data_IF_728413599801
#
_entry.id   IF_728413599801
#
_cell.length_a   1.000
_cell.length_b   1.000
_cell.length_c   1.000
_cell.angle_alpha   90.00
_cell.angle_beta   90.00
_cell.angle_gamma   90.00
#
_symmetry.space_group_name_H-M   'P 1'
#
loop_
_entity.id
_entity.type
_entity.pdbx_description
1 polymer ?
#
# COMPACT_ATOMS: atom_id res chain seq x y z
N UNK A 1 23.85 12.68 -16.84
CA UNK A 1 23.73 14.04 -15.58
C UNK A 1 22.80 13.21 -14.44
N UNK A 2 23.63 12.99 -13.57
CA UNK A 2 23.79 12.02 -12.33
C UNK A 2 22.47 13.05 -11.73
N UNK A 3 21.31 12.59 -10.93
CA UNK A 3 20.40 12.62 -10.24
C UNK A 3 20.92 12.95 -8.72
N UNK A 4 20.97 14.10 -7.85
CA UNK A 4 21.26 14.18 -6.79
C UNK A 4 20.68 13.42 -5.98
N UNK A 5 19.99 12.16 -6.26
CA UNK A 5 19.60 11.04 -5.50
C UNK A 5 20.09 10.10 -6.31
N UNK A 6 21.74 9.27 -6.04
CA UNK A 6 21.62 8.45 -7.08
C UNK A 6 21.32 7.25 -7.36
N UNK A 7 21.37 7.17 -8.62
CA UNK A 7 20.65 5.73 -8.82
C UNK A 7 19.57 4.78 -8.71
N UNK A 8 18.58 5.72 -8.01
CA UNK A 8 17.24 5.12 -7.70
C UNK A 8 16.41 4.52 -8.27
N UNK A 9 16.05 3.12 -8.76
CA UNK A 9 15.12 2.99 -9.33
C UNK A 9 13.72 3.27 -9.00
N UNK A 10 13.04 4.84 -9.60
CA UNK A 10 11.99 5.43 -9.45
C UNK A 10 10.81 3.79 -10.05
N UNK A 11 11.07 3.54 -11.24
CA UNK A 11 10.30 2.28 -11.96
C UNK A 11 10.13 1.17 -10.79
N UNK A 12 11.16 0.92 -9.84
CA UNK A 12 11.17 -0.59 -9.58
C UNK A 12 10.09 -0.29 -7.97
N UNK A 13 10.59 1.27 -7.58
CA UNK A 13 9.88 1.46 -6.52
C UNK A 13 8.71 1.67 -6.30
N UNK A 14 8.33 2.60 -7.10
CA UNK A 14 6.89 2.58 -7.60
C UNK A 14 5.87 1.43 -7.87
N UNK A 15 6.31 0.44 -8.42
CA UNK A 15 5.73 -0.84 -8.76
C UNK A 15 5.72 -1.82 -7.31
N UNK A 16 6.40 -1.70 -6.62
CA UNK A 16 6.65 -2.46 -5.14
C UNK A 16 5.73 -1.66 -4.16
N UNK A 17 6.18 -0.53 -4.16
CA UNK A 17 4.81 -0.03 -3.51
C UNK A 17 3.31 0.01 -3.73
N UNK A 18 2.73 -0.33 -4.86
CA UNK A 18 1.73 -0.25 -5.57
C UNK A 18 1.55 -1.72 -5.49
N UNK A 19 2.41 -2.61 -5.56
CA UNK A 19 1.78 -4.05 -4.79
C UNK A 19 1.76 -4.04 -3.97
N UNK A 20 2.67 -3.86 -3.46
CA UNK A 20 2.45 -3.92 -1.10
C UNK A 20 1.43 -3.16 -1.17
N UNK A 21 0.74 -1.92 -1.73
CA UNK A 21 -0.59 -1.41 -1.07
C UNK A 21 -1.57 -1.91 -1.41
N UNK A 22 -1.58 -3.02 -2.56
CA UNK A 22 -2.97 -3.80 -3.19
C UNK A 22 -2.58 -4.91 -2.08
N UNK A 23 -1.79 -5.17 -1.83
CA UNK A 23 -1.36 -6.61 -1.25
C UNK A 23 -1.87 -6.45 0.17
N UNK A 24 -2.15 -5.29 1.08
CA UNK A 24 -2.02 -4.89 2.47
C UNK A 24 -3.91 -4.63 2.06
N UNK A 25 -4.16 -3.61 0.98
CA UNK A 25 -5.66 -3.65 1.23
C UNK A 25 -6.46 -4.84 1.16
N UNK A 26 -5.58 -5.53 0.14
CA UNK A 26 -6.51 -7.41 -0.10
C UNK A 26 -6.72 -7.89 1.15
N UNK A 27 -5.61 -7.80 1.91
CA UNK A 27 -5.70 -8.45 3.14
C UNK A 27 -6.16 -8.21 4.13
N UNK A 28 -6.65 -6.49 4.38
CA UNK A 28 -7.19 -6.03 5.23
C UNK A 28 -9.26 -6.19 4.36
N UNK A 29 -9.56 -5.84 3.41
CA UNK A 29 -10.87 -6.55 2.77
C UNK A 29 -10.92 -8.09 2.90
N UNK A 30 -10.55 -8.50 2.64
CA UNK A 30 -10.28 -10.45 2.37
C UNK A 30 -10.40 -11.12 3.88
N UNK A 31 -9.75 -10.39 4.97
CA UNK A 31 -9.57 -10.75 6.21
C UNK A 31 -11.02 -10.52 7.28
N UNK A 32 -11.73 -8.95 6.81
CA UNK A 32 -12.86 -8.51 7.33
C UNK A 32 -14.05 -9.17 6.50
N UNK A 33 -13.78 -9.96 5.34
CA UNK A 33 -14.71 -10.88 4.51
C UNK A 33 -15.23 -12.00 4.98
N UNK A 34 -13.74 -12.47 5.32
CA UNK A 34 -13.92 -13.87 5.41
C UNK A 34 -14.31 -14.15 7.14
N UNK A 35 -13.82 -13.30 7.98
CA UNK A 35 -14.84 -13.68 9.45
C UNK A 35 -15.91 -12.97 9.62
N UNK A 36 -16.90 -12.45 8.86
CA UNK A 36 -18.08 -12.31 8.60
C UNK A 36 -19.03 -13.36 8.32
N UNK A 37 -18.01 -13.62 6.75
CA UNK A 37 -18.16 -15.34 6.28
C UNK A 37 -18.51 -16.42 7.80
N UNK A 38 -17.52 -16.52 8.23
CA UNK A 38 -16.78 -17.64 9.00
C UNK A 38 -17.73 -17.51 10.83
N UNK A 39 -18.58 -16.06 10.67
CA UNK A 39 -19.34 -16.09 11.70
C UNK A 39 -18.29 -15.53 12.83
N UNK A 40 -16.84 -15.30 12.88
CA UNK A 40 -16.18 -14.98 13.75
C UNK A 40 -16.42 -13.74 14.51
N UNK A 41 -16.31 -13.36 15.43
CA UNK A 41 -15.84 -12.36 16.52
C UNK A 41 -14.34 -12.01 16.12
N UNK A 42 -13.57 -10.83 15.69
CA UNK A 42 -12.61 -10.39 16.06
C UNK A 42 -12.69 -9.50 17.22
N UNK A 43 -11.75 -9.87 17.75
CA UNK A 43 -11.46 -8.59 19.37
C UNK A 43 -11.13 -7.61 18.60
N UNK A 44 -11.66 -6.13 19.34
CA UNK A 44 -11.65 -5.11 18.32
C UNK A 44 -10.07 -4.30 18.03
N UNK A 45 -9.19 -4.74 18.42
CA UNK A 45 -8.00 -4.54 18.30
C UNK A 45 -7.57 -5.47 16.61
N UNK A 46 -8.39 -6.36 16.78
CA UNK A 46 -7.95 -6.94 15.11
C UNK A 46 -8.77 -6.29 13.88
N UNK A 47 -10.14 -5.94 14.57
CA UNK A 47 -10.82 -5.09 13.50
C UNK A 47 -9.98 -4.26 12.94
N UNK A 48 -9.33 -2.96 13.62
CA UNK A 48 -8.58 -2.20 14.30
C UNK A 48 -7.00 -2.61 12.30
N UNK A 49 -6.67 -3.34 13.19
CA UNK A 49 -6.06 -3.54 12.17
C UNK A 49 -5.98 -4.07 11.06
N UNK A 50 -7.02 -4.81 10.75
CA UNK A 50 -7.64 -4.65 9.03
C UNK A 50 -7.88 -3.43 8.61
N UNK A 51 -8.85 -2.72 9.10
CA UNK A 51 -9.11 -1.61 8.63
C UNK A 51 -7.74 -0.74 8.52
N UNK A 52 -6.80 -0.79 9.36
CA UNK A 52 -6.19 0.20 9.22
C UNK A 52 -5.21 -0.57 8.06
N UNK A 53 -5.16 -1.77 8.08
CA UNK A 53 -4.45 -2.32 6.80
C UNK A 53 -4.96 -2.16 5.63
N UNK A 54 -6.33 -1.49 5.06
CA UNK A 54 -7.08 -1.00 4.26
C UNK A 54 -6.48 0.22 4.23
N UNK A 55 -6.47 1.01 4.89
CA UNK A 55 -6.37 2.47 5.22
C UNK A 55 -4.88 2.57 4.42
N UNK A 56 -3.91 2.03 4.82
CA UNK A 56 -2.46 2.09 4.60
C UNK A 56 -2.31 1.59 2.95
N UNK A 57 -3.33 0.06 3.09
CA UNK A 57 -2.94 -0.21 1.47
C UNK A 57 -3.45 0.50 0.18
N UNK A 58 -4.51 1.24 0.58
CA UNK A 58 -5.35 2.46 -0.48
C UNK A 58 -4.42 3.42 -0.80
N UNK A 59 -3.49 3.90 0.34
CA UNK A 59 -2.17 4.92 0.34
C UNK A 59 -1.58 4.46 -0.62
N UNK A 60 -1.22 3.54 -0.32
CA UNK A 60 0.12 2.97 -0.58
C UNK A 60 0.01 2.99 -2.09
N UNK A 61 -1.22 2.21 -2.73
CA UNK A 61 -1.66 2.19 -3.61
C UNK A 61 -1.36 3.32 -4.75
N UNK A 62 -1.90 4.53 -4.34
CA UNK A 62 -2.64 5.51 -5.10
C UNK A 62 -0.76 6.71 -4.91
N UNK A 63 -0.64 6.55 -4.33
CA UNK A 63 0.49 7.11 -3.77
C UNK A 63 1.76 6.90 -3.85
N UNK A 64 2.21 5.17 -4.42
CA UNK A 64 3.21 5.11 -4.57
C UNK A 64 3.60 5.29 -5.87
N UNK A 65 2.51 4.87 -7.36
CA UNK A 65 3.25 5.30 -8.08
C UNK A 65 3.47 7.33 -8.88
N UNK A 66 2.77 7.87 -7.92
CA UNK A 66 2.42 9.00 -7.96
C UNK A 66 3.85 9.83 -7.22
N UNK A 67 3.99 8.91 -6.06
CA UNK A 67 5.47 9.71 -5.89
C UNK A 67 6.48 9.38 -6.45
N UNK A 68 6.79 8.21 -6.54
CA UNK A 68 8.00 7.45 -7.20
C UNK A 68 8.02 7.38 -8.76
N UNK A 69 6.71 7.39 -9.45
CA UNK A 69 6.53 7.62 -10.70
C UNK A 69 6.36 9.15 -11.02
N UNK A 70 5.96 10.16 -10.70
CA UNK A 70 5.56 11.25 -11.08
C UNK A 70 6.36 12.77 -10.78
N UNK A 71 6.48 13.11 -9.24
CA UNK A 71 6.78 14.06 -8.87
C UNK A 71 8.46 14.25 -8.59
N UNK A 72 8.77 12.41 -7.64
CA UNK A 72 10.65 12.70 -7.64
C UNK A 72 10.98 12.79 -8.84
N UNK A 73 10.83 12.28 -10.46
CA UNK A 73 11.09 12.46 -11.67
C UNK A 73 11.59 13.46 -12.12
N UNK A 74 10.89 14.27 -11.46
CA UNK A 74 10.42 15.66 -11.52
C UNK A 74 10.99 16.62 -11.33
N UNK A 75 11.51 15.94 -10.08
CA UNK A 75 12.43 16.78 -8.73
C UNK A 75 13.91 16.79 -9.02
N UNK A 76 14.60 15.73 -9.46
CA UNK A 76 15.55 16.09 -10.25
C UNK A 76 16.01 16.43 -11.49
#
# INVERSE_FOLDING_TARGET
>A
MTGRYGDLDYPTLAKRGTLLGFGLFALGALGELASHALGMQLPAWEATLLFDAEVLGVALFLLSPLVFGVLLPLTE
#
